data_IF_416518181366
#
_entry.id   IF_416518181366
#
_cell.length_a   1.000
_cell.length_b   1.000
_cell.length_c   1.000
_cell.angle_alpha   90.00
_cell.angle_beta   90.00
_cell.angle_gamma   90.00
#
_symmetry.space_group_name_H-M   'P 1'
#
loop_
_entity.id
_entity.type
_entity.pdbx_description
1 polymer ?
#
# COMPACT_ATOMS: atom_id res chain seq x y z
N UNK A 1 -2.32 -29.48 12.92
CA UNK A 1 -1.28 -28.88 12.07
C UNK A 1 -0.82 -27.91 12.89
N UNK A 2 0.40 -27.51 12.75
CA UNK A 2 1.01 -26.27 13.94
C UNK A 2 0.67 -25.14 13.09
N UNK A 3 0.35 -24.06 13.92
CA UNK A 3 0.29 -22.44 13.51
C UNK A 3 1.13 -21.95 12.34
N UNK A 4 0.95 -21.09 11.63
CA UNK A 4 1.45 -20.59 10.44
C UNK A 4 1.39 -19.13 10.73
N UNK A 5 2.56 -18.95 11.82
CA UNK A 5 3.07 -17.71 11.62
C UNK A 5 3.44 -16.54 10.46
N UNK A 6 2.97 -15.41 10.65
CA UNK A 6 2.92 -14.55 8.86
C UNK A 6 3.98 -14.00 9.34
N UNK A 7 4.58 -13.14 8.11
CA UNK A 7 5.95 -11.80 8.63
C UNK A 7 5.45 -10.50 8.08
N UNK A 8 5.64 -9.54 8.94
CA UNK A 8 5.43 -8.14 8.50
C UNK A 8 6.19 -7.89 7.70
N UNK A 9 5.34 -7.06 6.36
CA UNK A 9 5.89 -6.68 5.38
C UNK A 9 7.13 -5.61 5.83
N UNK A 10 6.73 -4.78 6.72
CA UNK A 10 8.04 -3.80 7.20
C UNK A 10 9.04 -4.24 7.78
N UNK A 11 8.74 -4.84 8.81
CA UNK A 11 9.56 -5.04 9.88
C UNK A 11 10.40 -6.36 9.98
N UNK A 12 9.94 -7.52 9.42
CA UNK A 12 9.67 -8.43 8.97
C UNK A 12 9.76 -9.99 10.26
N UNK A 13 9.11 -8.86 11.47
CA UNK A 13 8.56 -9.75 13.10
C UNK A 13 7.95 -10.23 12.28
N UNK A 14 7.59 -11.33 13.31
CA UNK A 14 6.42 -12.31 13.14
C UNK A 14 4.98 -11.72 13.19
N UNK A 15 4.03 -12.09 12.87
CA UNK A 15 2.30 -11.92 13.46
C UNK A 15 1.86 -13.44 13.44
N UNK A 16 1.84 -13.04 15.02
CA UNK A 16 1.23 -14.39 15.76
C UNK A 16 -0.48 -13.94 15.36
N UNK A 17 -1.03 -15.08 15.52
CA UNK A 17 -2.90 -14.95 15.80
C UNK A 17 -3.35 -13.97 16.93
N UNK A 18 -4.38 -13.08 16.60
CA UNK A 18 -4.67 -12.27 17.58
C UNK A 18 -3.84 -10.93 17.13
N UNK A 19 -2.80 -10.27 16.58
CA UNK A 19 -1.95 -9.77 16.55
C UNK A 19 -2.62 -8.71 15.38
N UNK A 20 -2.79 -7.29 15.72
CA UNK A 20 -4.05 -6.55 15.20
C UNK A 20 -2.89 -5.90 14.02
N UNK A 21 -3.78 -6.02 12.54
CA UNK A 21 -2.80 -5.65 11.41
C UNK A 21 -3.16 -4.63 10.13
N UNK A 22 -2.50 -4.14 9.80
CA UNK A 22 -2.71 -3.38 8.37
C UNK A 22 -2.80 -3.78 7.50
N UNK A 23 -3.70 -4.15 6.36
CA UNK A 23 -3.90 -5.10 5.35
C UNK A 23 -3.58 -4.04 4.54
N UNK A 24 -2.90 -4.43 3.01
CA UNK A 24 -2.63 -3.80 2.05
C UNK A 24 -2.76 -4.77 0.69
N UNK A 25 -3.09 -4.25 -0.28
CA UNK A 25 -3.38 -5.10 -1.73
C UNK A 25 -2.63 -4.30 -2.45
N UNK A 26 -1.15 -5.46 -2.52
CA UNK A 26 -0.01 -4.32 -3.90
C UNK A 26 -1.01 -4.92 -4.91
N UNK A 27 -0.13 -4.52 -5.74
CA UNK A 27 -0.58 -4.85 -7.54
C UNK A 27 1.07 -4.64 -8.16
N UNK A 28 1.36 -5.41 -8.87
CA UNK A 28 2.57 -5.31 -9.57
C UNK A 28 2.92 -3.96 -10.64
N UNK A 29 3.80 -3.39 -10.21
CA UNK A 29 4.04 -2.18 -11.18
C UNK A 29 3.92 -2.50 -12.56
N UNK A 30 3.66 -2.40 -13.54
CA UNK A 30 3.68 -2.31 -15.10
C UNK A 30 4.72 -2.07 -15.60
N UNK A 31 5.53 -1.73 -15.34
CA UNK A 31 6.83 -1.05 -15.71
C UNK A 31 7.98 -1.93 -15.16
N UNK A 32 7.48 -2.36 -14.26
CA UNK A 32 8.31 -4.14 -14.22
C UNK A 32 9.07 -4.43 -14.81
N UNK A 33 10.53 -4.04 -15.04
CA UNK A 33 11.20 -4.41 -16.39
C UNK A 33 11.72 -6.02 -17.02
N UNK A 34 10.58 -6.78 -15.79
CA UNK A 34 10.87 -8.24 -16.49
C UNK A 34 9.15 -8.68 -16.58
N UNK A 35 8.96 -8.74 -17.37
CA UNK A 35 7.33 -9.19 -17.93
C UNK A 35 7.33 -10.79 -17.98
N UNK A 36 8.16 -11.28 -17.56
CA UNK A 36 8.71 -12.52 -17.21
C UNK A 36 8.30 -13.28 -16.09
N UNK A 37 8.97 -12.64 -15.17
CA UNK A 37 9.19 -12.65 -13.30
C UNK A 37 10.60 -13.30 -13.58
N UNK A 38 11.61 -13.75 -14.55
CA UNK A 38 12.62 -14.44 -14.33
C UNK A 38 13.86 -13.83 -13.44
N UNK A 39 13.54 -12.00 -13.23
CA UNK A 39 14.61 -11.32 -11.95
C UNK A 39 15.90 -11.68 -12.58
N UNK A 40 16.44 -11.39 -13.68
CA UNK A 40 17.93 -11.62 -14.20
C UNK A 40 18.78 -10.56 -14.14
N UNK A 41 19.52 -10.44 -12.57
CA UNK A 41 20.25 -9.53 -11.63
C UNK A 41 21.35 -9.48 -12.94
N UNK A 42 21.62 -8.43 -13.07
CA UNK A 42 23.21 -7.79 -13.65
C UNK A 42 23.67 -7.62 -15.12
N UNK A 43 22.38 -7.86 -16.13
CA UNK A 43 22.46 -7.63 -17.34
C UNK A 43 22.88 -5.61 -17.53
N UNK A 44 22.76 -5.07 -16.74
CA UNK A 44 23.27 -3.45 -16.85
C UNK A 44 21.88 -2.48 -17.65
N UNK A 45 20.99 -3.47 -18.07
CA UNK A 45 20.13 -2.10 -18.94
C UNK A 45 19.07 -1.93 -17.90
N UNK A 46 18.96 -2.16 -16.89
CA UNK A 46 18.08 -2.68 -15.73
C UNK A 46 18.12 -1.07 -15.13
N UNK A 47 17.71 0.32 -15.24
CA UNK A 47 17.02 1.24 -14.92
C UNK A 47 16.31 1.17 -13.27
N UNK A 48 16.07 0.39 -13.18
CA UNK A 48 15.08 0.36 -11.72
C UNK A 48 15.14 -0.90 -10.68
N UNK A 49 16.33 -1.60 -10.17
CA UNK A 49 17.14 -2.05 -9.55
C UNK A 49 16.25 -1.56 -7.72
N UNK A 50 15.13 -1.26 -7.95
CA UNK A 50 14.62 -1.19 -6.95
C UNK A 50 15.01 0.09 -5.75
N UNK A 51 15.11 1.06 -7.03
CA UNK A 51 15.29 3.13 -6.46
C UNK A 51 14.30 3.34 -6.28
N UNK A 52 13.09 3.37 -6.15
CA UNK A 52 11.70 3.59 -5.79
C UNK A 52 11.06 2.68 -4.79
N UNK A 53 10.37 3.05 -4.01
CA UNK A 53 9.23 2.14 -3.39
C UNK A 53 8.80 1.03 -4.12
N UNK A 54 8.11 1.59 -5.07
CA UNK A 54 6.98 1.47 -5.88
C UNK A 54 7.43 0.35 -7.30
N UNK A 55 8.65 0.73 -7.55
CA UNK A 55 9.37 -0.34 -8.76
C UNK A 55 8.82 -1.47 -9.22
N UNK A 56 8.71 -1.98 -7.97
CA UNK A 56 8.43 -3.70 -8.10
C UNK A 56 7.01 -4.07 -7.70
N UNK A 57 6.07 -3.55 -6.76
CA UNK A 57 4.62 -3.49 -6.20
C UNK A 57 4.30 -1.95 -6.03
N UNK A 58 3.18 -1.76 -5.98
CA UNK A 58 3.19 -0.66 -5.65
C UNK A 58 2.09 -0.68 -4.27
N UNK A 59 0.88 -0.11 -3.50
CA UNK A 59 -0.02 -0.11 -3.00
C UNK A 59 -1.09 0.32 -3.55
N UNK A 60 -1.85 -0.69 -3.64
CA UNK A 60 -3.58 -0.28 -4.64
C UNK A 60 -4.34 0.56 -4.02
N UNK A 61 -4.52 -0.07 -2.27
CA UNK A 61 -5.70 0.37 -1.47
C UNK A 61 -5.46 1.23 -0.15
N UNK A 62 -5.94 1.81 0.09
CA UNK A 62 -6.07 2.28 1.48
C UNK A 62 -5.42 1.40 2.99
N UNK A 63 -4.99 1.50 3.58
CA UNK A 63 -4.59 0.43 4.50
C UNK A 63 -5.54 -0.19 5.63
N UNK A 64 -6.39 -1.10 5.48
CA UNK A 64 -7.25 -1.76 5.91
C UNK A 64 -7.15 -2.61 7.30
N UNK A 65 -7.77 -1.98 8.43
CA UNK A 65 -7.22 -2.70 9.69
C UNK A 65 -7.82 -3.89 10.02
N UNK A 66 -7.12 -5.03 10.17
CA UNK A 66 -7.98 -6.34 11.06
C UNK A 66 -6.83 -7.10 11.67
N UNK A 67 -7.28 -8.12 12.59
CA UNK A 67 -6.85 -8.90 13.17
C UNK A 67 -5.98 -10.23 12.33
N UNK A 68 -5.14 -10.33 12.82
CA UNK A 68 -4.41 -11.85 11.95
C UNK A 68 -5.24 -13.14 12.69
N UNK A 69 -5.18 -14.14 11.81
CA UNK A 69 -6.23 -15.00 12.13
C UNK A 69 -5.14 -15.96 12.35
N UNK A 70 -5.17 -17.36 11.25
CA UNK A 70 -4.02 -17.81 11.55
C UNK A 70 -3.97 -18.49 10.01
N UNK A 71 -3.08 -19.43 9.64
CA UNK A 71 -2.69 -19.53 8.18
C UNK A 71 -2.88 -18.80 7.15
N UNK A 72 -2.48 -17.39 7.32
CA UNK A 72 -2.14 -15.95 6.72
C UNK A 72 -3.95 -15.32 6.44
N UNK A 73 -5.01 -15.93 6.95
CA UNK A 73 -6.06 -15.76 7.14
C UNK A 73 -6.25 -14.32 7.96
N UNK A 74 -7.41 -13.26 8.02
CA UNK A 74 -7.48 -11.82 8.86
C UNK A 74 -8.63 -12.29 8.99
N UNK A 75 -9.43 -11.84 10.14
CA UNK A 75 -10.73 -11.42 10.59
C UNK A 75 -10.60 -10.28 11.18
N UNK A 76 -11.80 -10.02 11.71
CA UNK A 76 -12.63 -8.58 11.95
C UNK A 76 -11.57 -7.36 11.14
N UNK A 77 -12.02 -7.82 9.25
CA UNK A 77 -11.62 -6.65 9.30
C UNK A 77 -12.70 -5.47 8.97
N UNK A 78 -11.90 -4.10 8.83
CA UNK A 78 -12.92 -3.04 9.01
C UNK A 78 -13.94 -2.55 7.89
N UNK A 79 -14.60 -2.50 8.25
CA UNK A 79 -16.27 -1.83 7.06
C UNK A 79 -16.00 -0.49 7.08
N UNK A 80 -16.44 0.02 5.80
CA UNK A 80 -16.57 1.53 5.62
C UNK A 80 -15.91 1.85 4.52
N UNK A 81 -15.71 3.48 4.54
CA UNK A 81 -15.72 4.13 3.29
C UNK A 81 -14.22 3.61 2.38
N UNK A 82 -12.97 3.09 3.14
CA UNK A 82 -11.80 2.47 2.46
C UNK A 82 -12.20 1.09 2.27
N UNK A 83 -13.08 0.30 2.80
CA UNK A 83 -13.59 -1.52 1.94
C UNK A 83 -14.62 -0.61 1.14
N UNK A 84 -15.54 -0.15 1.35
CA UNK A 84 -16.68 -0.14 0.36
C UNK A 84 -15.65 0.79 -1.42
N UNK A 85 -14.86 1.54 -0.97
CA UNK A 85 -14.03 2.19 -2.09
C UNK A 85 -12.79 1.06 -2.83
N UNK A 86 -12.79 0.45 -1.83
CA UNK A 86 -11.83 -1.04 -2.72
C UNK A 86 -12.70 -2.07 -3.37
N UNK A 87 -13.91 -2.58 -2.86
CA UNK A 87 -14.69 -3.25 -4.27
C UNK A 87 -15.20 -2.23 -5.55
N UNK A 88 -15.30 -1.61 -5.26
CA UNK A 88 -15.53 -0.43 -6.23
C UNK A 88 -13.77 -0.11 -7.09
N UNK A 89 -13.07 -0.36 -6.62
CA UNK A 89 -11.78 -0.46 -7.43
C UNK A 89 -12.04 -1.43 -7.78
N UNK A 90 -11.83 -2.57 -7.05
CA UNK A 90 -11.84 -3.89 -7.84
C UNK A 90 -13.08 -4.26 -8.87
N UNK A 91 -14.25 -3.80 -8.91
CA UNK A 91 -15.34 -4.14 -9.64
C UNK A 91 -15.04 -3.06 -11.46
N UNK A 92 -14.33 -2.17 -11.20
CA UNK A 92 -13.64 -1.34 -12.51
C UNK A 92 -12.47 -2.45 -12.99
N UNK A 93 -11.74 -2.29 -12.77
CA UNK A 93 -10.58 -3.22 -13.36
C UNK A 93 -9.82 -4.19 -13.16
N UNK A 94 -10.61 -5.54 -11.86
CA UNK A 94 -10.30 -6.82 -12.18
C UNK A 94 -10.71 -7.04 -13.13
N UNK A 95 -9.91 -8.54 -13.47
CA UNK A 95 -9.83 -8.85 -14.31
C UNK A 95 -10.13 -10.66 -14.21
N UNK A 96 -11.68 -11.41 -14.41
CA UNK A 96 -11.69 -12.68 -14.32
C UNK A 96 -10.85 -13.21 -14.97
N UNK A 97 -10.86 -14.43 -13.57
CA UNK A 97 -9.66 -15.65 -13.94
C UNK A 97 -10.62 -17.01 -13.79
N UNK A 98 -11.09 -17.37 -14.97
CA UNK A 98 -11.68 -18.84 -14.68
C UNK A 98 -10.98 -19.85 -13.26
N UNK A 99 -11.53 -20.66 -13.04
CA UNK A 99 -11.48 -21.92 -12.29
C UNK A 99 -10.48 -22.81 -12.85
N UNK A 100 -9.39 -22.58 -12.18
CA UNK A 100 -8.18 -23.65 -12.63
C UNK A 100 -8.56 -25.25 -12.94
N UNK A 101 -7.83 -25.98 -12.83
CA UNK A 101 -7.22 -27.20 -13.53
C UNK A 101 -7.37 -28.48 -11.93
N UNK A 102 -6.56 -27.18 -10.68
CA UNK A 102 -7.09 -27.70 -9.67
C UNK A 102 -8.11 -27.51 -8.23
N UNK A 103 -9.45 -27.89 -8.40
CA UNK A 103 -10.78 -27.20 -7.88
C UNK A 103 -10.41 -26.78 -6.68
N UNK A 104 -9.23 -27.52 -5.64
CA UNK A 104 -9.27 -27.33 -4.22
C UNK A 104 -7.65 -25.82 -4.18
N UNK A 105 -7.25 -25.68 -5.14
CA UNK A 105 -6.04 -24.75 -5.56
C UNK A 105 -6.60 -23.50 -6.11
N UNK A 106 -7.06 -23.87 -7.20
CA UNK A 106 -7.26 -22.98 -8.29
C UNK A 106 -8.95 -22.42 -8.15
N UNK A 107 -9.01 -20.90 -7.10
CA UNK A 107 -10.47 -20.65 -6.86
C UNK A 107 -10.43 -19.81 -8.63
N UNK A 108 -12.13 -19.28 -8.66
CA UNK A 108 -12.32 -18.78 -9.86
C UNK A 108 -11.97 -17.11 -8.90
N UNK A 109 -11.26 -16.14 -9.98
CA UNK A 109 -11.53 -14.87 -9.62
C UNK A 109 -12.54 -14.34 -10.20
N UNK A 110 -13.64 -14.02 -10.08
CA UNK A 110 -15.04 -13.24 -10.05
C UNK A 110 -15.40 -12.01 -9.35
N UNK A 111 -16.06 -10.89 -9.86
CA UNK A 111 -16.50 -9.54 -9.63
C UNK A 111 -17.50 -9.26 -8.73
N UNK A 112 -18.12 -10.16 -8.16
CA UNK A 112 -18.94 -10.72 -7.26
C UNK A 112 -18.47 -11.18 -6.26
N UNK A 113 -17.33 -11.70 -5.93
CA UNK A 113 -16.49 -12.58 -5.08
C UNK A 113 -16.61 -11.93 -3.50
N UNK A 114 -17.06 -12.76 -2.46
CA UNK A 114 -17.28 -12.40 -1.13
C UNK A 114 -15.60 -12.08 -0.50
N UNK A 115 -15.30 -11.14 0.61
CA UNK A 115 -14.11 -11.20 1.41
C UNK A 115 -13.28 -12.24 1.23
N UNK A 116 -14.16 -13.40 1.77
CA UNK A 116 -13.25 -14.88 1.93
C UNK A 116 -12.77 -15.59 1.29
N UNK A 117 -13.61 -15.07 -0.33
CA UNK A 117 -13.17 -15.85 -1.82
C UNK A 117 -12.41 -15.18 -2.34
N UNK A 118 -12.11 -13.58 -2.19
CA UNK A 118 -10.99 -12.95 -2.26
C UNK A 118 -9.80 -13.07 -1.45
N UNK A 119 -10.19 -13.16 -0.56
CA UNK A 119 -8.46 -13.42 0.50
C UNK A 119 -8.32 -14.59 -0.50
N UNK A 120 -8.47 -15.72 -0.69
CA UNK A 120 -8.28 -17.47 -1.29
C UNK A 120 -7.77 -16.90 -2.73
N UNK A 121 -8.44 -16.31 -3.19
CA UNK A 121 -7.82 -15.94 -4.82
C UNK A 121 -6.95 -15.04 -4.90
N UNK A 122 -6.67 -14.28 -3.51
CA UNK A 122 -5.21 -13.72 -3.66
C UNK A 122 -4.00 -14.32 -3.22
N UNK A 123 -4.30 -15.08 -2.27
CA UNK A 123 -3.43 -16.19 -1.81
C UNK A 123 -2.59 -17.21 -2.51
N UNK A 124 -3.78 -17.37 -3.17
CA UNK A 124 -3.09 -18.46 -4.39
C UNK A 124 -2.61 -18.03 -5.48
N UNK A 125 -2.47 -16.16 -5.27
CA UNK A 125 -1.74 -15.62 -6.39
C UNK A 125 -2.69 -15.34 -7.74
N UNK A 126 -4.24 -15.33 -8.06
CA UNK A 126 -4.93 -15.30 -8.65
C UNK A 126 -5.28 -14.08 -8.87
N UNK A 127 -5.48 -12.73 -8.17
CA UNK A 127 -6.11 -11.96 -8.40
C UNK A 127 -5.56 -11.18 -9.39
N UNK A 128 -6.35 -10.97 -10.34
CA UNK A 128 -5.56 -10.03 -11.65
C UNK A 128 -6.30 -8.51 -11.72
N UNK A 129 -5.25 -7.26 -12.08
CA UNK A 129 -5.95 -6.22 -12.34
C UNK A 129 -5.32 -5.54 -13.46
N UNK A 130 -6.25 -4.79 -14.23
CA UNK A 130 -5.93 -3.93 -15.74
C UNK A 130 -4.95 -3.49 -15.35
N UNK A 131 -3.63 -3.28 -15.84
CA UNK A 131 -2.56 -2.33 -15.88
C UNK A 131 -2.48 -1.26 -16.66
N UNK A 132 -3.12 -1.17 -17.52
CA UNK A 132 -3.67 -0.71 -18.94
C UNK A 132 -4.68 0.36 -18.61
N UNK A 133 -5.71 0.24 -17.17
CA UNK A 133 -6.84 0.74 -17.28
C UNK A 133 -7.42 2.59 -17.72
N UNK A 134 -6.40 2.76 -17.85
CA UNK A 134 -6.57 4.23 -18.48
C UNK A 134 -5.46 4.89 -19.86
N UNK A 135 -4.56 3.58 -20.53
CA UNK A 135 -3.97 3.94 -21.27
C UNK A 135 -4.69 3.71 -22.26
N UNK A 136 -3.93 4.11 -24.05
CA UNK A 136 -4.42 4.77 -25.04
C UNK A 136 -3.68 3.86 -26.02
N UNK A 137 -3.73 3.48 -26.99
CA UNK A 137 -3.44 3.04 -28.21
C UNK A 137 -3.30 3.93 -29.25
N UNK A 138 -2.56 4.75 -29.96
CA UNK A 138 -2.95 5.58 -30.79
C UNK A 138 -2.50 4.76 -32.50
N UNK A 139 -3.14 5.29 -33.48
CA UNK A 139 -2.94 4.87 -34.94
C UNK A 139 -1.29 4.91 -35.31
N UNK A 140 -0.84 4.18 -35.87
CA UNK A 140 0.73 4.31 -36.36
C UNK A 140 0.55 5.78 -37.52
N UNK A 141 -0.30 5.97 -38.00
CA UNK A 141 -0.34 6.54 -39.07
C UNK A 141 -1.53 8.36 -38.76
N UNK A 142 -1.56 9.14 -39.58
CA UNK A 142 -1.82 10.46 -39.46
C UNK A 142 -1.11 11.43 -38.19
N UNK A 143 -1.92 12.80 -38.85
CA UNK A 143 -1.72 13.53 -37.67
C UNK A 143 -2.20 13.70 -35.88
N UNK A 144 -1.07 14.64 -35.37
CA UNK A 144 -1.31 14.36 -34.32
C UNK A 144 -2.91 14.76 -33.56
N UNK A 145 -3.52 15.24 -34.49
CA UNK A 145 -4.83 15.48 -33.86
C UNK A 145 -5.73 14.09 -34.67
N UNK A 146 -5.71 14.04 -35.45
CA UNK A 146 -6.33 12.43 -35.96
C UNK A 146 -6.27 11.31 -34.59
N UNK A 147 -4.67 11.13 -34.45
CA UNK A 147 -4.08 10.55 -33.83
C UNK A 147 -4.70 10.28 -32.42
N UNK A 148 -5.15 11.73 -31.86
CA UNK A 148 -5.86 11.90 -30.38
C UNK A 148 -6.75 11.82 -30.60
N UNK A 149 -7.90 11.68 -31.43
CA UNK A 149 -9.42 11.60 -31.87
C UNK A 149 -9.18 10.21 -32.19
N UNK A 150 -8.90 9.32 -32.64
CA UNK A 150 -8.45 7.85 -32.97
C UNK A 150 -8.51 7.03 -32.33
N UNK A 151 -8.01 7.30 -31.07
CA UNK A 151 -7.13 6.71 -29.94
C UNK A 151 -8.07 5.51 -29.71
N UNK A 152 -7.79 4.07 -29.16
CA UNK A 152 -8.68 3.30 -28.87
C UNK A 152 -8.13 2.89 -27.36
N UNK A 153 -8.77 2.64 -26.57
CA UNK A 153 -8.59 2.41 -25.00
C UNK A 153 -7.02 0.87 -25.32
N UNK A 154 -6.23 1.24 -24.84
CA UNK A 154 -5.11 0.08 -24.84
C UNK A 154 -6.00 -1.63 -24.29
N UNK A 155 -5.02 -2.70 -25.26
CA UNK A 155 -5.87 -3.77 -24.23
C UNK A 155 -5.25 -4.18 -22.93
N UNK A 156 -5.60 -4.86 -22.27
CA UNK A 156 -5.69 -4.88 -20.68
C UNK A 156 -4.34 -5.99 -20.34
N UNK A 157 -3.60 -5.12 -19.79
CA UNK A 157 -2.69 -6.24 -18.94
C UNK A 157 -3.16 -6.45 -17.79
N UNK A 158 -2.80 -7.71 -17.37
CA UNK A 158 -3.27 -8.54 -16.29
C UNK A 158 -2.09 -8.17 -15.74
N UNK A 159 -2.12 -7.96 -14.42
CA UNK A 159 -1.17 -7.25 -13.37
C UNK A 159 -1.45 -8.36 -12.34
N UNK A 160 -0.44 -9.18 -11.39
CA UNK A 160 -0.78 -9.83 -10.46
C UNK A 160 -1.17 -9.19 -8.99
N UNK A 161 -1.75 -9.39 -8.06
CA UNK A 161 -2.00 -8.67 -7.49
C UNK A 161 -1.60 -9.42 -6.29
N UNK A 162 -1.30 -9.21 -4.81
CA UNK A 162 -0.71 -9.64 -4.10
C UNK A 162 -1.13 -9.35 -2.42
N UNK A 163 -1.64 -9.52 -0.80
CA UNK A 163 -1.92 -8.94 -0.06
C UNK A 163 -0.53 -9.14 0.77
N UNK A 164 -0.42 -8.08 1.68
CA UNK A 164 0.48 -7.91 2.84
C UNK A 164 0.21 -7.66 3.75
N UNK A 165 0.66 -8.04 5.09
CA UNK A 165 0.09 -7.59 6.49
C UNK A 165 1.07 -6.95 7.01
N UNK A 166 1.19 -5.64 7.53
CA UNK A 166 1.52 -5.00 8.73
C UNK A 166 1.37 -4.97 10.08
N UNK A 167 2.00 -5.21 10.69
CA UNK A 167 1.70 -5.14 11.96
C UNK A 167 1.32 -3.51 12.89
N UNK A 168 0.24 -3.68 13.43
CA UNK A 168 -0.33 -2.53 13.71
C UNK A 168 0.95 -1.63 14.58
N UNK A 169 1.46 -1.88 15.70
CA UNK A 169 2.89 -1.48 16.09
C UNK A 169 3.69 -0.85 15.23
N UNK A 170 3.72 -1.76 14.68
CA UNK A 170 5.12 -1.37 13.24
C UNK A 170 4.46 -0.30 12.34
N UNK A 171 3.18 -0.51 12.32
CA UNK A 171 2.58 0.88 11.21
C UNK A 171 2.99 2.07 12.24
N UNK A 172 2.07 1.89 13.49
CA UNK A 172 2.31 3.36 14.27
C UNK A 172 3.92 3.73 14.44
N UNK A 173 5.04 2.79 14.49
CA UNK A 173 6.21 3.15 14.80
C UNK A 173 6.77 3.81 13.24
N UNK A 174 6.79 3.62 12.80
CA UNK A 174 6.93 4.46 10.91
C UNK A 174 6.48 6.01 11.34
N UNK A 175 5.09 5.89 11.21
CA UNK A 175 4.58 7.28 11.39
C UNK A 175 5.12 7.96 13.04
N UNK A 176 5.96 7.82 13.45
CA UNK A 176 6.82 8.46 14.37
C UNK A 176 8.38 8.49 14.00
N UNK A 177 8.33 7.58 12.83
CA UNK A 177 10.05 8.25 12.32
C UNK A 177 9.88 9.87 12.09
N UNK A 178 11.35 10.19 11.91
CA UNK A 178 11.44 11.51 11.18
C UNK A 178 11.31 11.07 10.13
N UNK A 179 11.01 12.08 9.12
CA UNK A 179 11.14 12.00 7.63
C UNK A 179 12.37 13.17 7.54
N UNK A 180 13.41 12.72 7.09
CA UNK A 180 14.63 13.45 6.38
C UNK A 180 14.51 14.56 5.45
N UNK A 181 13.70 14.45 4.24
CA UNK A 181 13.21 15.02 3.10
C UNK A 181 12.05 16.15 3.60
N UNK A 182 12.56 16.96 5.04
CA UNK A 182 11.66 18.17 5.09
C UNK A 182 11.51 19.35 4.43
N UNK A 183 12.63 18.89 3.34
CA UNK A 183 13.26 20.03 2.07
C UNK A 183 12.44 19.89 0.57
N UNK A 184 12.36 19.02 0.52
CA UNK A 184 11.29 18.30 -0.86
C UNK A 184 10.53 18.37 -1.26
N UNK A 185 9.82 18.79 -0.03
CA UNK A 185 8.09 19.42 -0.60
C UNK A 185 7.89 20.38 -0.41
N UNK A 186 7.49 21.32 -1.46
CA UNK A 186 7.57 22.64 -1.90
C UNK A 186 6.26 23.42 -0.89
N UNK A 187 6.61 24.00 -0.04
CA UNK A 187 5.97 24.39 1.56
C UNK A 187 6.89 23.81 2.61
N UNK A 188 6.65 24.54 3.62
CA UNK A 188 7.30 24.68 4.91
C UNK A 188 8.01 23.19 5.54
N UNK A 189 8.47 22.45 5.36
CA UNK A 189 8.82 21.83 6.55
C UNK A 189 7.87 20.48 6.67
N UNK A 190 8.17 19.42 6.74
CA UNK A 190 7.83 18.48 7.28
C UNK A 190 7.80 17.67 8.42
N UNK A 191 7.07 18.23 8.97
CA UNK A 191 7.12 17.57 10.53
C UNK A 191 6.73 17.04 11.34
N UNK A 192 6.93 16.00 12.52
CA UNK A 192 5.97 14.98 13.38
C UNK A 192 3.92 15.52 13.11
N UNK A 193 4.19 15.96 13.03
CA UNK A 193 2.42 16.42 13.00
C UNK A 193 2.01 15.94 11.68
N UNK A 194 2.31 15.15 10.80
CA UNK A 194 2.26 15.41 9.41
C UNK A 194 1.25 14.70 9.00
N UNK A 195 0.97 13.85 9.80
CA UNK A 195 -0.43 12.69 9.07
C UNK A 195 -1.91 13.33 8.97
N UNK A 196 -2.21 14.39 10.27
CA UNK A 196 -3.01 15.03 10.13
C UNK A 196 -2.87 16.73 9.47
N UNK A 197 -2.04 17.13 9.19
CA UNK A 197 -1.66 19.03 8.45
C UNK A 197 -2.15 18.15 7.41
N UNK A 198 -1.46 16.66 6.47
CA UNK A 198 -1.39 16.51 4.91
C UNK A 198 -2.81 15.94 4.74
N UNK A 199 -3.77 15.22 6.03
CA UNK A 199 -5.23 15.24 5.90
C UNK A 199 -6.20 16.65 5.88
N UNK A 200 -5.51 17.49 6.91
CA UNK A 200 -5.88 18.69 6.66
C UNK A 200 -5.54 19.25 5.03
N UNK A 201 -4.53 19.02 4.51
CA UNK A 201 -4.47 19.30 3.02
C UNK A 201 -5.72 19.00 1.91
N UNK A 202 -5.39 17.62 2.30
CA UNK A 202 -6.29 17.00 1.67
C UNK A 202 -7.91 17.00 1.94
N UNK A 203 -8.36 17.89 2.99
CA UNK A 203 -9.49 18.16 3.18
C UNK A 203 -9.63 19.38 2.54
N UNK A 204 -8.84 20.29 2.65
CA UNK A 204 -8.82 21.70 1.98
C UNK A 204 -9.16 21.32 0.38
N UNK A 205 -8.90 20.38 -0.22
CA UNK A 205 -8.94 20.22 -1.92
C UNK A 205 -10.73 20.01 -1.67
N UNK A 206 -10.79 19.39 -0.91
CA UNK A 206 -12.55 18.52 -1.20
C UNK A 206 -13.39 19.67 -1.15
N UNK A 207 -12.87 21.20 -0.16
CA UNK A 207 -13.47 22.52 -0.30
C UNK A 207 -14.05 23.49 -1.13
N UNK A 208 -14.79 24.19 -1.30
CA UNK A 208 -15.21 24.84 -2.65
C UNK A 208 -13.52 25.22 -2.91
N UNK A 209 -13.31 24.74 -4.26
CA UNK A 209 -11.93 25.85 -4.99
C UNK A 209 -12.19 26.91 -5.81
N UNK A 210 -11.04 27.73 -5.22
CA UNK A 210 -10.97 29.01 -6.53
C UNK A 210 -10.73 28.71 -7.84
N UNK A 211 -10.44 27.69 -8.67
CA UNK A 211 -10.48 26.61 -9.53
C UNK A 211 -12.36 26.55 -10.48
N UNK A 212 -12.02 26.90 -11.22
CA UNK A 212 -13.66 26.71 -12.22
C UNK A 212 -13.34 25.35 -12.48
N UNK A 213 -12.46 24.55 -12.69
CA UNK A 213 -11.77 22.95 -12.87
C UNK A 213 -11.61 22.06 -11.92
N UNK A 214 -13.15 21.43 -11.54
CA UNK A 214 -12.70 20.41 -10.88
C UNK A 214 -11.58 19.28 -11.04
N UNK A 215 -10.81 19.29 -12.57
CA UNK A 215 -10.11 18.13 -12.68
C UNK A 215 -8.51 18.94 -12.24
N UNK A 216 -8.44 20.46 -12.43
CA UNK A 216 -6.98 21.04 -11.75
C UNK A 216 -7.23 20.39 -10.49
N UNK A 217 -8.22 21.08 -9.55
CA UNK A 217 -8.18 20.69 -8.18
C UNK A 217 -7.92 19.60 -7.50
N UNK A 218 -8.48 18.67 -8.28
CA UNK A 218 -8.30 17.29 -7.76
C UNK A 218 -6.11 17.15 -8.36
N UNK A 219 -6.19 17.44 -9.73
CA UNK A 219 -4.66 17.30 -9.37
C UNK A 219 -3.75 18.10 -8.54
N UNK A 220 -4.48 18.88 -8.50
CA UNK A 220 -3.18 19.48 -7.26
C UNK A 220 -3.50 18.49 -6.14
N UNK A 221 -4.39 18.29 -5.44
CA UNK A 221 -4.81 18.03 -4.47
C UNK A 221 -3.90 16.57 -4.48
N UNK A 222 -3.65 15.57 -5.30
CA UNK A 222 -3.18 14.32 -5.36
C UNK A 222 -1.77 14.68 -5.27
N UNK A 223 -1.43 15.60 -6.26
CA UNK A 223 0.37 16.14 -6.36
C UNK A 223 0.99 16.73 -4.73
N UNK A 224 0.19 17.71 -3.85
CA UNK A 224 0.44 18.15 -2.98
C UNK A 224 0.63 17.34 -2.06
N UNK A 225 -0.12 16.23 -2.01
CA UNK A 225 -0.25 14.58 -1.22
C UNK A 225 0.40 13.99 -1.75
N UNK A 226 1.48 13.96 -2.82
CA UNK A 226 1.94 12.94 -3.44
C UNK A 226 1.72 11.42 -3.71
N UNK A 227 -0.17 11.47 -3.25
CA UNK A 227 -0.75 10.24 -3.86
C UNK A 227 -0.24 10.15 -5.22
N UNK A 228 -0.35 10.54 -6.07
CA UNK A 228 0.06 10.65 -7.25
C UNK A 228 0.88 9.91 -8.02
N UNK A 229 1.74 9.97 -6.65
CA UNK A 229 3.57 9.33 -6.85
C UNK A 229 3.49 8.05 -6.41
N UNK A 230 2.32 7.47 -5.68
CA UNK A 230 1.86 6.13 -5.32
C UNK A 230 2.03 4.98 -6.55
N UNK A 231 0.93 5.11 -7.15
CA UNK A 231 0.54 4.52 -8.45
C UNK A 231 1.49 4.25 -9.57
N UNK A 232 1.74 3.54 -10.47
CA UNK A 232 2.28 3.80 -11.93
C UNK A 232 0.83 4.31 -12.57
N UNK A 233 1.53 5.24 -13.52
CA UNK A 233 0.76 6.03 -15.05
C UNK A 233 -0.74 4.60 -15.23
N UNK A 234 -1.70 5.26 -15.38
CA UNK A 234 -2.90 4.16 -15.90
C UNK A 234 -3.13 3.09 -15.26
N UNK A 235 -2.74 3.32 -14.06
CA UNK A 235 -2.86 2.11 -12.90
C UNK A 235 -4.03 2.76 -11.92
N UNK A 236 -4.78 1.72 -11.63
CA UNK A 236 -6.02 2.18 -10.52
C UNK A 236 -5.08 2.42 -8.84
N UNK A 237 -5.01 2.88 -7.96
CA UNK A 237 -4.49 3.10 -6.79
C UNK A 237 -4.55 3.76 -5.98
N UNK A 238 -4.02 4.26 -4.81
CA UNK A 238 -4.94 5.02 -4.10
C UNK A 238 -5.16 6.54 -4.02
N UNK A 239 -5.05 7.41 -5.66
CA UNK A 239 -5.11 8.29 -6.27
C UNK A 239 -6.86 7.88 -6.84
N UNK A 240 -7.51 6.96 -6.95
CA UNK A 240 -8.40 6.28 -7.15
C UNK A 240 -9.58 6.58 -6.02
N UNK A 241 -9.24 7.01 -4.64
CA UNK A 241 -9.83 7.05 -3.35
C UNK A 241 -10.46 8.12 -3.19
N UNK A 242 -9.10 9.01 -3.53
CA UNK A 242 -9.41 10.53 -4.07
C UNK A 242 -10.26 10.89 -4.63
N UNK A 243 -10.00 10.74 -5.85
CA UNK A 243 -11.33 11.02 -7.13
C UNK A 243 -12.73 10.77 -6.97
N UNK A 244 -12.85 9.06 -6.09
CA UNK A 244 -14.17 8.49 -5.71
C UNK A 244 -14.86 10.04 -4.33
N UNK A 245 -13.65 9.95 -3.47
CA UNK A 245 -13.96 11.14 -2.13
C UNK A 245 -14.99 12.39 -2.83
N UNK A 246 -14.26 12.91 -3.99
CA UNK A 246 -14.35 14.12 -4.73
C UNK A 246 -15.28 13.93 -4.85
N UNK A 247 -16.03 13.14 -5.98
CA UNK A 247 -17.11 13.14 -7.12
C UNK A 247 -18.14 12.80 -5.57
N UNK A 248 -18.25 12.01 -4.67
CA UNK A 248 -19.36 11.98 -3.77
C UNK A 248 -19.23 12.83 -2.96
N UNK A 249 -18.80 13.67 -2.45
CA UNK A 249 -18.63 15.31 -1.69
C UNK A 249 -18.82 15.97 -2.62
N UNK A 250 -18.94 16.64 -4.30
CA UNK A 250 -19.04 16.94 -4.54
C UNK A 250 -20.66 16.43 -5.53
N UNK A 251 -21.67 15.84 -5.28
CA UNK A 251 -22.61 15.09 -5.28
C UNK A 251 -23.52 15.05 -3.71
N UNK A 252 -22.85 15.70 -3.20
CA UNK A 252 -23.61 15.38 -1.75
C UNK A 252 -23.62 14.25 -1.19
N UNK A 253 -23.39 13.08 -2.04
CA UNK A 253 -23.17 11.63 -0.97
C UNK A 253 -22.41 11.55 -0.02
N UNK A 254 -21.76 12.68 -0.01
CA UNK A 254 -20.22 12.18 1.70
C UNK A 254 -20.27 13.66 2.01
N UNK A 255 -20.54 14.11 3.12
CA UNK A 255 -20.34 15.48 3.81
C UNK A 255 -18.77 15.57 4.16
N UNK A 256 -18.21 17.03 3.72
CA UNK A 256 -16.75 17.18 3.99
C UNK A 256 -16.61 17.30 5.22
N UNK A 257 -17.59 17.34 5.94
CA UNK A 257 -17.11 17.15 7.79
C UNK A 257 -17.21 15.87 8.20
N UNK A 258 -17.83 14.95 7.81
CA UNK A 258 -17.84 13.39 8.22
C UNK A 258 -16.88 12.61 8.11
N UNK A 259 -17.46 11.97 9.50
CA UNK A 259 -16.18 10.91 10.44
C UNK A 259 -15.35 9.90 9.20
N UNK A 260 -16.28 9.48 8.60
CA UNK A 260 -15.82 8.23 7.04
C UNK A 260 -14.93 9.64 6.15
N UNK A 261 -14.91 10.29 5.83
CA UNK A 261 -14.09 11.17 5.19
C UNK A 261 -12.87 11.49 5.46
N UNK A 262 -13.27 11.54 7.20
CA UNK A 262 -11.71 11.73 7.22
C UNK A 262 -10.92 11.08 8.08
N UNK A 263 -11.72 9.62 8.53
CA UNK A 263 -10.27 8.40 8.50
C UNK A 263 -10.02 8.12 7.20
N UNK A 264 -11.18 8.11 6.15
CA UNK A 264 -10.27 7.85 4.68
C UNK A 264 -9.11 8.54 4.65
N UNK A 265 -9.18 9.89 4.75
CA UNK A 265 -8.25 11.08 4.38
C UNK A 265 -7.03 10.67 5.10
N UNK A 266 -6.87 10.39 5.98
CA UNK A 266 -6.27 9.87 7.48
C UNK A 266 -5.23 8.94 7.11
N UNK A 267 -6.32 7.45 6.56
CA UNK A 267 -5.55 6.74 6.10
C UNK A 267 -4.15 6.70 4.99
N UNK A 268 -4.43 7.49 3.81
CA UNK A 268 -4.28 7.71 2.59
C UNK A 268 -3.05 8.68 3.11
N UNK A 269 -3.38 9.54 4.48
CA UNK A 269 -2.23 10.15 4.11
C UNK A 269 -0.88 9.37 5.64
N UNK A 270 -1.43 8.15 6.04
CA UNK A 270 -0.42 7.31 6.70
C UNK A 270 0.26 6.63 5.47
N UNK A 271 -0.51 5.90 4.62
CA UNK A 271 -0.25 5.73 3.45
C UNK A 271 0.64 6.43 2.50
N UNK A 272 0.71 7.40 2.14
CA UNK A 272 1.73 8.08 1.62
C UNK A 272 3.10 8.74 2.76
N UNK A 273 2.84 8.79 3.78
CA UNK A 273 4.18 8.80 4.35
C UNK A 273 4.49 7.45 4.43
N UNK A 274 4.16 6.49 4.71
CA UNK A 274 5.03 5.18 4.87
C UNK A 274 5.73 5.27 3.15
N UNK A 275 4.96 4.91 2.29
CA UNK A 275 5.49 5.17 0.94
C UNK A 275 6.74 6.19 0.46
N UNK A 276 6.77 7.23 1.27
CA UNK A 276 7.70 7.93 1.44
C UNK A 276 8.67 7.93 2.28
N UNK A 277 8.97 7.22 3.33
CA UNK A 277 9.73 6.60 4.69
C UNK A 277 10.38 5.40 3.75
N UNK A 278 9.82 4.32 2.89
CA UNK A 278 10.11 3.12 2.25
C UNK A 278 11.05 3.83 1.33
N UNK A 279 11.14 4.59 0.67
CA UNK A 279 12.07 5.37 -0.07
C UNK A 279 13.27 5.92 0.64
N UNK A 280 13.04 6.22 1.73
CA UNK A 280 14.34 6.79 2.36
C UNK A 280 15.01 5.59 3.04
N UNK A 281 14.17 4.67 3.60
CA UNK A 281 14.69 3.37 4.20
C UNK A 281 15.33 2.60 2.97
N UNK A 282 15.40 3.06 1.88
CA UNK A 282 15.55 1.85 0.79
C UNK A 282 15.15 1.16 0.37
N UNK A 283 13.79 0.60 1.02
CA UNK A 283 12.77 -0.57 1.15
C UNK A 283 12.08 -0.16 -0.20
N UNK A 284 11.31 -1.59 -0.37
CA UNK A 284 10.63 -2.18 -1.60
C UNK A 284 9.66 -2.67 -0.96
N UNK A 285 7.83 -2.16 -1.30
CA UNK A 285 7.35 -3.12 -0.80
C UNK A 285 7.15 -4.61 -0.72
N UNK A 286 8.58 -5.43 -1.54
CA UNK A 286 8.41 -6.58 -1.62
C UNK A 286 9.98 -6.66 -1.75
N UNK A 287 10.34 -7.40 -1.21
CA UNK A 287 12.28 -7.43 -0.70
C UNK A 287 12.84 -7.40 -2.50
N UNK A 288 13.85 -6.05 -2.13
CA UNK A 288 14.61 -5.83 -3.24
C UNK A 288 16.11 -6.19 -2.66
N UNK A 289 17.18 -5.88 -3.66
CA UNK A 289 18.14 -6.05 -3.83
C UNK A 289 19.23 -4.98 -4.11
N UNK A 290 18.35 -4.26 -4.55
CA UNK A 290 19.43 -2.70 -4.99
C UNK A 290 18.83 -1.28 -3.96
N UNK A 291 20.08 -1.01 -3.95
CA UNK A 291 19.87 0.83 -2.91
C UNK A 291 20.06 1.34 -3.83
N UNK A 292 19.00 2.21 -4.16
CA UNK A 292 19.31 3.42 -5.03
C UNK A 292 20.17 4.35 -5.30
N UNK A 293 20.49 4.90 -6.19
CA UNK A 293 21.61 5.84 -6.24
C UNK A 293 21.54 7.29 -5.16
N UNK A 294 22.01 7.43 -3.93
CA UNK A 294 22.33 8.96 -3.49
C UNK A 294 20.84 9.13 -2.49
N UNK A 295 21.17 8.45 -1.50
CA UNK A 295 20.78 8.83 0.25
C UNK A 295 21.91 8.03 1.34
N UNK A 296 22.20 9.04 1.89
CA UNK A 296 22.79 8.87 3.31
C UNK A 296 21.79 9.20 4.95
N UNK A 297 20.75 8.71 4.97
CA UNK A 297 20.10 9.20 5.49
C UNK A 297 19.90 8.00 6.60
N UNK A 298 21.17 8.24 7.33
CA UNK A 298 21.14 7.05 8.33
C UNK A 298 20.60 7.51 9.10
N UNK A 299 20.22 8.64 9.93
CA UNK A 299 19.74 8.63 11.29
C UNK A 299 18.02 7.97 11.03
N UNK A 300 17.30 8.04 9.84
CA UNK A 300 15.85 7.52 9.75
C UNK A 300 16.14 6.05 10.19
N UNK A 301 17.55 5.76 9.03
CA UNK A 301 17.54 4.09 9.42
C UNK A 301 18.02 3.85 10.44
N UNK A 302 18.41 4.70 11.41
CA UNK A 302 19.02 3.79 12.42
C UNK A 302 17.76 4.25 13.59
N UNK A 303 16.75 5.04 12.99
CA UNK A 303 15.64 5.27 14.05
C UNK A 303 14.54 4.20 13.90
N UNK A 304 14.77 3.94 12.25
CA UNK A 304 13.76 2.52 12.20
C UNK A 304 14.50 1.22 12.64
N UNK A 305 15.26 0.87 12.42
CA UNK A 305 16.40 -0.68 13.43
C UNK A 305 15.81 0.05 14.97
N UNK A 306 15.85 1.10 15.52
CA UNK A 306 15.81 0.79 17.05
C UNK A 306 14.15 0.90 17.25
N UNK A 307 13.36 1.34 16.77
CA UNK A 307 11.94 1.35 17.12
C UNK A 307 11.74 -0.23 16.87
N UNK A 308 12.45 -0.91 15.88
CA UNK A 308 11.47 -2.27 15.22
C UNK A 308 12.53 -3.09 16.63
N UNK A 309 13.59 -3.04 17.14
CA UNK A 309 14.35 -3.58 18.05
C UNK A 309 13.30 -3.27 19.35
N UNK A 310 12.72 -2.23 19.57
CA UNK A 310 12.24 -1.99 20.64
C UNK A 310 10.80 -2.61 21.20
N UNK A 311 10.25 -2.97 19.63
CA UNK A 311 9.13 -3.63 19.41
C UNK A 311 8.80 -5.22 19.28
N UNK A 312 10.37 -5.80 19.34
CA UNK A 312 11.44 -7.15 19.29
C UNK A 312 11.45 -7.64 20.94
N UNK A 313 11.84 -6.44 21.64
CA UNK A 313 12.03 -6.68 22.86
C UNK A 313 10.73 -7.16 23.76
N UNK A 314 9.66 -6.20 23.71
CA UNK A 314 8.70 -6.15 23.67
C UNK A 314 7.61 -7.53 23.44
N UNK A 315 7.93 -7.91 22.08
CA UNK A 315 7.45 -9.22 22.46
C UNK A 315 8.04 -10.49 22.33
N UNK A 316 9.68 -10.11 22.90
CA UNK A 316 10.61 -11.15 23.48
C UNK A 316 9.56 -11.08 24.90
N UNK A 317 10.07 -10.17 25.78
CA UNK A 317 9.50 -10.09 27.03
C UNK A 317 7.81 -10.48 27.42
N UNK A 318 6.99 -10.34 26.35
CA UNK A 318 5.54 -10.72 26.41
C UNK A 318 5.95 -12.60 26.18
N UNK A 319 6.29 -13.02 24.99
CA UNK A 319 6.24 -14.68 25.18
C UNK A 319 7.60 -15.12 26.22
N UNK A 320 8.43 -14.32 27.02
CA UNK A 320 8.86 -15.00 28.60
C UNK A 320 7.41 -15.12 29.43
N UNK A 321 6.38 -14.51 29.47
CA UNK A 321 5.97 -14.03 30.20
C UNK A 321 4.54 -15.07 30.17
N UNK A 322 4.74 -15.05 28.81
CA UNK A 322 3.20 -16.57 28.29
C UNK A 322 3.79 -18.16 28.65
N UNK A 323 5.47 -17.98 28.72
CA UNK A 323 5.89 -19.19 28.71
C UNK A 323 6.02 -19.72 30.22
N UNK A 324 5.94 -18.60 31.32
CA UNK A 324 6.51 -19.04 32.08
C UNK A 324 4.56 -19.24 33.06
N UNK A 325 3.52 -19.03 32.28
CA UNK A 325 2.36 -19.08 32.63
C UNK A 325 2.13 -21.01 32.50
N UNK A 326 2.72 -21.56 31.50
CA UNK A 326 2.27 -23.25 31.61
C UNK A 326 3.40 -24.08 31.44
N UNK A 327 4.92 -23.44 31.54
CA UNK A 327 5.75 -23.99 32.42
C UNK A 327 7.07 -23.61 33.69
N UNK A 328 6.19 -24.30 34.52
CA UNK A 328 6.66 -24.30 36.26
C UNK A 328 7.99 -23.99 36.40
N UNK A 329 8.90 -24.52 35.35
CA UNK A 329 10.29 -24.62 35.35
C UNK A 329 10.49 -23.61 34.70
N UNK A 330 9.70 -22.93 34.02
CA UNK A 330 10.15 -21.63 33.06
C UNK A 330 11.06 -20.22 34.12
N UNK A 331 11.98 -19.57 34.02
CA UNK A 331 12.35 -18.89 34.26
C UNK A 331 12.19 -17.58 33.43
N UNK A 332 11.36 -16.54 33.47
CA UNK A 332 11.06 -15.46 32.26
C UNK A 332 12.28 -14.72 32.53
N UNK A 333 13.19 -14.19 31.04
CA UNK A 333 13.88 -13.56 31.02
C UNK A 333 13.59 -12.11 30.52
N UNK A 334 14.07 -10.86 30.76
CA UNK A 334 14.07 -9.84 30.43
C UNK A 334 14.67 -9.33 29.08
N UNK A 335 14.33 -8.90 27.86
CA UNK A 335 15.21 -8.38 26.90
C UNK A 335 16.37 -7.55 27.48
N UNK A 336 18.12 -7.59 26.98
CA UNK A 336 18.90 -6.70 26.82
C UNK A 336 18.74 -5.46 25.99
N UNK A 337 18.03 -4.61 26.35
CA UNK A 337 17.57 -3.42 25.83
C UNK A 337 19.10 -2.62 25.60
N UNK A 338 19.16 -2.30 23.81
CA UNK A 338 20.19 -1.18 23.43
C UNK A 338 19.94 -0.09 24.51
N UNK A 339 21.05 0.50 25.53
CA UNK A 339 21.03 1.68 26.21
C UNK A 339 21.32 2.97 25.33
N UNK A 340 20.31 3.48 25.43
CA UNK A 340 20.57 5.02 24.81
C UNK A 340 21.31 5.75 25.56
#
# INVERSE_FOLDING_TARGET
>A
MGSWQATCNISQLPITPGTPVRVLFLARCPYSMDPSNELRIGEGNNSREGCYSTDFWYPRTAPLKAIYADYGQVEKVETGLALDMFWEQLSKDMLEVPRGENPYHDPAATKDMTWDEMWDVTTKGRLRVNGSYGEFEYPSEGTDQEKWRNRKPAKPRALPVCAVMVREDVWQAMLNLRNPWELFVLGEGFKKGNVQEFANQIMKAFGPSEFHDKELARNMALRECGVDRIAPPFTLGPEFYVGQAMDRVSEGKLKLDSPELTELVTKLAELAHVCLLYSVLRKTWHPGTGCGSQSTEYETTAQFHEAMANIGYDLFEKDQEERAEWDEDHVPRKAERLRG
#
